data_IF_454047375177
#
_entry.id   IF_454047375177
#
_cell.length_a   1.000
_cell.length_b   1.000
_cell.length_c   1.000
_cell.angle_alpha   90.00
_cell.angle_beta   90.00
_cell.angle_gamma   90.00
#
_symmetry.space_group_name_H-M   'P 1'
#
loop_
_entity.id
_entity.type
_entity.pdbx_description
1 polymer ?
#
# COMPACT_ATOMS: atom_id res chain seq x y z
N UNK A 1 36.48 -17.30 -5.60
CA UNK A 1 36.25 -18.62 -4.89
C UNK A 1 35.56 -17.98 -3.95
N UNK A 2 35.01 -16.47 -3.94
CA UNK A 2 34.19 -16.29 -2.19
C UNK A 2 32.81 -16.25 -2.69
N UNK A 3 32.39 -16.52 -3.92
CA UNK A 3 30.59 -16.11 -3.91
C UNK A 3 29.78 -16.88 -3.75
N UNK A 4 30.59 -18.44 -3.86
CA UNK A 4 29.40 -19.75 -4.04
C UNK A 4 28.77 -19.96 -3.21
N UNK A 5 28.95 -19.65 -1.52
CA UNK A 5 28.36 -20.23 -0.39
C UNK A 5 27.30 -19.24 0.89
N UNK A 6 27.16 -17.94 0.19
CA UNK A 6 26.21 -17.32 1.20
C UNK A 6 24.79 -17.26 0.18
N UNK A 7 24.25 -17.69 -0.83
CA UNK A 7 23.11 -18.45 -1.38
C UNK A 7 22.48 -19.51 -1.14
N UNK A 8 23.10 -20.16 -0.09
CA UNK A 8 22.34 -21.96 0.27
C UNK A 8 21.87 -21.98 1.46
N UNK A 9 21.99 -20.71 2.28
CA UNK A 9 20.75 -20.74 3.68
C UNK A 9 20.07 -19.73 3.73
N UNK A 10 19.68 -18.50 2.78
CA UNK A 10 18.54 -18.27 2.57
C UNK A 10 17.15 -18.84 2.59
N UNK A 11 16.30 -18.88 4.01
CA UNK A 11 15.29 -19.87 4.41
C UNK A 11 14.69 -19.20 3.54
N UNK A 12 13.51 -19.81 2.02
CA UNK A 12 13.13 -19.60 1.37
C UNK A 12 11.23 -18.86 2.05
N UNK A 13 11.25 -17.89 1.54
CA UNK A 13 10.37 -16.81 2.40
C UNK A 13 9.14 -18.28 1.65
N UNK A 14 8.35 -18.49 3.25
CA UNK A 14 6.93 -19.29 2.51
C UNK A 14 6.14 -18.33 1.35
N UNK A 15 5.20 -18.82 0.97
CA UNK A 15 3.95 -18.27 0.21
C UNK A 15 3.49 -17.39 1.00
N UNK A 16 3.09 -17.68 2.26
CA UNK A 16 2.38 -16.60 3.44
C UNK A 16 2.94 -15.44 3.78
N UNK A 17 4.17 -16.03 4.40
CA UNK A 17 5.02 -14.87 4.40
C UNK A 17 4.91 -13.60 3.28
N UNK A 18 5.11 -14.26 1.71
CA UNK A 18 5.13 -13.26 0.91
C UNK A 18 4.00 -12.70 0.64
N UNK A 19 2.74 -13.24 1.00
CA UNK A 19 0.91 -12.53 1.22
C UNK A 19 0.90 -11.80 2.17
N UNK A 20 1.66 -11.83 3.31
CA UNK A 20 1.35 -11.20 4.00
C UNK A 20 2.54 -9.91 4.63
N UNK A 21 3.22 -10.03 3.34
CA UNK A 21 4.14 -8.81 3.23
C UNK A 21 3.45 -7.85 2.25
N UNK A 22 2.85 -8.64 1.13
CA UNK A 22 2.18 -7.58 0.06
C UNK A 22 1.07 -7.09 0.32
N UNK A 23 0.20 -7.92 1.55
CA UNK A 23 -0.90 -7.37 2.14
C UNK A 23 -0.42 -6.60 2.72
N UNK A 24 0.56 -6.19 3.57
CA UNK A 24 0.74 -4.84 4.49
C UNK A 24 0.68 -3.99 3.57
N UNK A 25 1.69 -4.00 2.21
CA UNK A 25 2.44 -2.93 1.57
C UNK A 25 1.21 -2.23 0.65
N UNK A 26 0.44 -3.67 -0.29
CA UNK A 26 -1.24 -3.08 -0.44
C UNK A 26 -1.91 -2.28 -0.11
N UNK A 27 -2.61 -3.08 0.74
CA UNK A 27 -3.88 -2.94 1.71
C UNK A 27 -3.87 -1.46 2.87
N UNK A 28 -4.35 -0.96 2.52
CA UNK A 28 -5.02 0.41 3.16
C UNK A 28 -6.38 1.09 3.28
N UNK A 29 -6.76 1.19 4.59
CA UNK A 29 -8.36 1.79 4.49
C UNK A 29 -8.42 3.26 4.04
N UNK A 30 -6.92 3.66 4.18
CA UNK A 30 -7.13 5.15 3.52
C UNK A 30 -7.26 5.39 2.07
N UNK A 31 -6.98 4.36 1.50
CA UNK A 31 -6.45 4.45 -0.26
C UNK A 31 -8.40 3.89 -0.38
N UNK A 32 -8.73 3.00 0.20
CA UNK A 32 -10.38 2.79 0.16
C UNK A 32 -11.13 3.82 0.54
N UNK A 33 -11.07 4.58 0.99
CA UNK A 33 -11.59 6.23 1.34
C UNK A 33 -11.31 6.85 0.58
N UNK A 34 -10.45 7.02 -0.41
CA UNK A 34 -10.30 8.34 -1.32
C UNK A 34 -11.57 7.48 -2.89
N UNK A 35 -11.23 6.36 -2.95
CA UNK A 35 -12.12 5.94 -3.90
C UNK A 35 -13.84 6.07 -3.33
N UNK A 36 -14.35 6.33 -2.04
CA UNK A 36 -15.49 6.44 -1.71
C UNK A 36 -15.62 8.23 -2.30
N UNK A 37 -14.62 9.17 -1.85
CA UNK A 37 -14.84 10.72 -2.46
C UNK A 37 -15.15 11.10 -3.78
N UNK A 38 -14.48 10.43 -4.50
CA UNK A 38 -14.47 10.21 -6.24
C UNK A 38 -15.50 9.79 -6.74
N UNK A 39 -16.32 8.53 -5.84
CA UNK A 39 -17.34 7.73 -6.17
C UNK A 39 -18.17 7.83 -5.67
N UNK A 40 -19.48 8.28 -5.82
CA UNK A 40 -20.80 8.00 -5.27
C UNK A 40 -21.31 6.03 -4.77
N UNK A 41 -20.98 6.20 -3.64
CA UNK A 41 -21.49 5.11 -3.48
C UNK A 41 -20.76 3.73 -3.96
N UNK A 42 -21.77 2.89 -3.88
CA UNK A 42 -21.37 1.36 -5.00
C UNK A 42 -20.74 1.49 -6.19
N UNK A 43 -20.44 2.62 -7.41
CA UNK A 43 -19.91 2.87 -8.31
C UNK A 43 -17.88 2.84 -7.86
N UNK A 44 -17.83 3.01 -6.63
CA UNK A 44 -16.74 2.61 -6.37
C UNK A 44 -16.24 1.10 -7.11
N UNK A 45 -17.45 -0.12 -6.58
CA UNK A 45 -16.75 -1.01 -6.53
C UNK A 45 -16.58 -1.54 -7.85
N UNK A 46 -17.64 -0.86 -8.96
CA UNK A 46 -17.64 -1.06 -10.76
C UNK A 46 -16.19 -0.57 -10.53
N UNK A 47 -15.68 0.38 -10.84
CA UNK A 47 -14.39 1.74 -10.85
C UNK A 47 -13.53 0.48 -10.40
N UNK A 48 -13.37 -0.23 -9.36
CA UNK A 48 -12.03 -1.07 -8.79
C UNK A 48 -12.01 -2.28 -9.84
N UNK A 49 -13.35 -3.14 -10.04
CA UNK A 49 -13.74 -4.05 -10.66
C UNK A 49 -13.08 -3.99 -12.09
N UNK A 50 -13.10 -2.75 -12.82
CA UNK A 50 -12.73 -2.35 -14.18
C UNK A 50 -11.40 -1.92 -13.94
N UNK A 51 -10.89 -1.28 -12.94
CA UNK A 51 -9.36 -0.96 -13.07
C UNK A 51 -8.50 -2.38 -12.39
N UNK A 52 -9.24 -3.09 -12.14
CA UNK A 52 -8.65 -4.28 -11.35
C UNK A 52 -8.55 -5.35 -13.06
N UNK A 53 -9.40 -5.90 -13.58
CA UNK A 53 -9.40 -5.99 -15.02
C UNK A 53 -8.44 -5.43 -15.57
N UNK A 54 -8.82 -4.56 -15.94
CA UNK A 54 -7.67 -3.66 -17.47
C UNK A 54 -6.54 -3.59 -17.01
N UNK A 55 -6.23 -2.79 -16.05
CA UNK A 55 -4.78 -2.25 -15.61
C UNK A 55 -4.01 -3.34 -14.46
N UNK A 56 -4.73 -3.94 -13.63
CA UNK A 56 -4.33 -4.55 -12.87
C UNK A 56 -3.51 -6.07 -13.33
N UNK A 57 -5.06 -6.86 -13.41
CA UNK A 57 -3.59 -7.99 -13.98
C UNK A 57 -3.12 -8.29 -15.23
N UNK A 58 -3.39 -7.57 -16.45
CA UNK A 58 -2.25 -7.43 -17.50
C UNK A 58 -0.42 -6.98 -16.63
N UNK A 59 -1.05 -5.82 -15.74
CA UNK A 59 0.08 -5.29 -15.05
C UNK A 59 1.07 -6.72 -14.01
N UNK A 60 0.16 -7.58 -13.61
CA UNK A 60 0.49 -8.33 -12.83
C UNK A 60 1.16 -9.21 -13.51
N UNK A 61 0.57 -9.59 -14.71
CA UNK A 61 0.92 -11.48 -15.41
C UNK A 61 2.80 -10.13 -16.35
N UNK A 62 2.46 -8.91 -16.77
CA UNK A 62 3.78 -8.57 -17.12
C UNK A 62 4.83 -8.48 -16.25
N UNK A 63 4.73 -8.51 -14.75
CA UNK A 63 5.75 -8.21 -13.37
C UNK A 63 6.01 -9.74 -13.25
N UNK A 64 4.95 -10.59 -13.52
CA UNK A 64 5.52 -11.90 -13.21
C UNK A 64 6.45 -12.03 -14.44
N UNK A 65 6.05 -12.14 -15.49
CA UNK A 65 6.59 -12.46 -16.67
C UNK A 65 8.72 -12.13 -16.66
N UNK A 66 8.43 -10.83 -16.57
CA UNK A 66 9.87 -9.91 -16.57
C UNK A 66 10.73 -10.72 -15.24
N UNK A 67 9.90 -10.92 -13.80
CA UNK A 67 10.59 -11.70 -12.67
C UNK A 67 11.06 -12.93 -13.14
N UNK A 68 10.61 -13.52 -13.69
CA UNK A 68 10.70 -15.10 -14.26
C UNK A 68 11.62 -15.23 -14.79
N UNK A 69 11.80 -14.24 -15.82
CA UNK A 69 12.74 -14.34 -16.76
C UNK A 69 14.09 -13.68 -16.52
N UNK A 70 14.01 -12.84 -15.60
CA UNK A 70 15.13 -12.08 -14.66
C UNK A 70 15.63 -12.79 -13.65
N UNK A 71 15.09 -13.73 -13.15
CA UNK A 71 14.88 -13.87 -11.23
C UNK A 71 16.52 -14.16 -11.06
N UNK A 72 17.64 -14.05 -11.90
CA UNK A 72 18.45 -14.09 -11.21
C UNK A 72 19.39 -12.85 -11.37
N UNK A 73 19.08 -11.63 -11.83
CA UNK A 73 19.48 -10.24 -11.52
C UNK A 73 18.58 -9.63 -10.08
N UNK A 74 19.64 -9.09 -9.25
CA UNK A 74 18.47 -8.97 -7.81
C UNK A 74 18.33 -7.08 -7.65
N UNK A 75 18.13 -6.71 -9.07
CA UNK A 75 17.92 -4.58 -8.89
C UNK A 75 16.22 -4.31 -8.93
N UNK A 76 15.12 -5.74 -9.51
CA UNK A 76 13.88 -5.16 -9.68
C UNK A 76 13.95 -4.29 -11.20
N UNK A 77 13.23 -3.40 -10.90
CA UNK A 77 12.78 -2.72 -12.55
C UNK A 77 14.30 -2.33 -13.44
N UNK A 78 15.47 -1.67 -12.67
CA UNK A 78 16.40 -0.75 -12.91
C UNK A 78 17.15 -2.36 -13.65
N UNK A 79 16.98 -3.51 -13.13
CA UNK A 79 17.72 -4.56 -13.35
C UNK A 79 17.09 -4.46 -14.88
N UNK A 80 15.58 -5.13 -14.68
CA UNK A 80 15.08 -5.36 -16.07
C UNK A 80 15.43 -4.54 -17.44
N UNK A 81 14.93 -3.16 -17.43
CA UNK A 81 16.01 -2.34 -17.84
C UNK A 81 17.00 -2.60 -18.42
N UNK A 82 18.03 -3.12 -17.18
CA UNK A 82 19.75 -2.90 -17.93
C UNK A 82 19.73 -4.12 -18.72
N UNK A 83 19.37 -5.07 -18.85
CA UNK A 83 19.17 -6.25 -19.46
C UNK A 83 18.60 -6.28 -20.89
N UNK A 84 17.64 -4.71 -20.90
CA UNK A 84 16.48 -5.04 -22.16
C UNK A 84 17.38 -4.05 -23.11
N UNK A 85 17.38 -2.70 -22.61
CA UNK A 85 17.43 -1.33 -23.10
C UNK A 85 19.25 -0.80 -22.24
N UNK A 86 19.95 -1.41 -21.61
CA UNK A 86 21.28 -1.28 -21.45
C UNK A 86 21.68 0.01 -20.47
N UNK A 87 22.52 0.38 -19.91
CA UNK A 87 23.23 0.86 -18.60
C UNK A 87 22.27 2.08 -18.41
N UNK A 88 22.46 3.03 -19.83
CA UNK A 88 21.81 4.55 -19.60
C UNK A 88 20.66 4.84 -19.21
N UNK A 89 19.21 3.88 -19.76
CA UNK A 89 17.97 3.54 -19.33
C UNK A 89 17.73 2.99 -17.92
N UNK A 90 19.00 2.04 -17.51
CA UNK A 90 18.49 1.76 -16.50
C UNK A 90 18.68 2.74 -15.04
N UNK A 91 19.65 3.22 -15.60
CA UNK A 91 20.26 4.30 -14.43
C UNK A 91 19.32 5.20 -14.38
N UNK A 92 18.44 5.57 -15.34
CA UNK A 92 17.13 6.85 -15.19
C UNK A 92 15.94 5.79 -14.70
N UNK A 93 15.55 4.56 -14.94
CA UNK A 93 14.60 3.93 -14.27
C UNK A 93 14.88 3.79 -12.48
N UNK A 94 16.26 3.64 -12.40
CA UNK A 94 16.12 3.53 -11.02
C UNK A 94 16.54 4.69 -10.22
N UNK A 95 16.42 5.68 -10.66
CA UNK A 95 16.22 7.36 -10.23
C UNK A 95 14.88 7.64 -10.46
N UNK A 96 14.27 7.68 -11.40
CA UNK A 96 13.03 7.95 -11.35
C UNK A 96 11.97 7.44 -10.31
N UNK A 97 12.73 5.70 -10.26
CA UNK A 97 11.55 5.06 -9.41
C UNK A 97 12.00 5.30 -7.79
N UNK A 98 12.83 5.80 -7.76
CA UNK A 98 13.82 6.28 -6.19
C UNK A 98 12.89 7.91 -6.22
N UNK A 99 13.23 8.56 -6.78
CA UNK A 99 12.48 9.85 -6.41
C UNK A 99 11.10 9.65 -6.72
N UNK A 100 9.91 8.79 -7.50
CA UNK A 100 9.09 8.80 -6.79
C UNK A 100 8.31 8.24 -5.22
N UNK A 101 9.60 7.53 -5.20
CA UNK A 101 8.84 6.99 -3.71
C UNK A 101 9.38 7.83 -2.40
N UNK A 102 10.10 8.91 -3.00
CA UNK A 102 10.65 9.90 -1.69
C UNK A 102 9.47 10.53 -0.82
N UNK A 103 8.68 10.97 -1.58
CA UNK A 103 7.34 11.72 -1.43
C UNK A 103 6.07 11.14 -0.92
N UNK A 104 5.91 9.94 -1.40
CA UNK A 104 5.23 8.79 -0.84
C UNK A 104 5.97 8.36 0.50
N UNK A 105 7.15 7.87 0.64
CA UNK A 105 8.11 7.25 2.27
C UNK A 105 7.40 8.62 3.04
N UNK A 106 7.81 9.57 2.77
CA UNK A 106 7.73 11.16 3.59
C UNK A 106 6.70 11.22 4.07
N UNK A 107 5.28 10.94 3.74
CA UNK A 107 4.20 10.96 3.65
C UNK A 107 3.56 9.98 4.51
N UNK A 108 3.91 9.23 4.35
CA UNK A 108 3.76 7.54 5.48
C UNK A 108 4.49 7.95 7.14
N UNK A 109 5.13 8.50 7.06
CA UNK A 109 5.58 8.64 8.13
C UNK A 109 5.36 9.96 8.96
N UNK A 110 4.30 10.72 8.66
CA UNK A 110 3.38 12.14 9.05
C UNK A 110 1.95 10.89 9.23
N UNK A 111 1.88 10.36 8.64
CA UNK A 111 0.16 9.65 8.72
C UNK A 111 0.52 8.81 9.79
N UNK A 112 1.58 7.95 9.75
CA UNK A 112 1.97 6.97 10.85
C UNK A 112 2.11 8.15 12.22
N UNK A 113 2.56 9.17 12.60
CA UNK A 113 2.55 10.01 13.50
C UNK A 113 1.10 9.80 14.27
N UNK A 114 0.23 10.46 12.98
CA UNK A 114 -1.28 10.85 13.28
C UNK A 114 -1.96 10.05 13.96
N UNK A 115 -1.87 8.75 13.34
CA UNK A 115 -2.09 7.43 13.79
C UNK A 115 -1.89 7.13 15.35
N UNK A 116 -0.78 7.46 15.77
CA UNK A 116 -0.09 7.31 16.79
C UNK A 116 -0.85 8.53 18.11
N UNK A 117 -0.53 9.79 17.21
CA UNK A 117 -1.34 10.27 18.18
C UNK A 117 -2.87 10.74 18.71
N UNK A 118 -3.64 9.90 17.93
CA UNK A 118 -5.19 9.42 17.88
C UNK A 118 -5.17 7.95 18.51
N UNK A 119 -4.36 6.82 18.23
CA UNK A 119 -4.30 5.86 19.59
C UNK A 119 -3.64 6.23 20.77
N UNK A 120 -3.10 7.33 21.21
CA UNK A 120 -2.79 7.77 22.48
C UNK A 120 -3.65 8.97 23.08
N UNK A 121 -4.00 9.69 22.53
CA UNK A 121 -4.65 11.19 22.99
C UNK A 121 -6.09 10.90 23.02
N UNK A 122 -6.49 9.94 21.86
CA UNK A 122 -8.07 9.82 21.61
C UNK A 122 -8.78 10.90 20.80
N UNK A 123 -7.92 11.72 20.18
CA UNK A 123 -8.44 13.40 19.35
C UNK A 123 -7.37 13.48 18.49
N UNK A 124 -7.67 14.08 17.17
CA UNK A 124 -7.33 14.11 15.87
C UNK A 124 -6.27 15.57 15.68
N UNK A 125 -7.23 16.16 16.57
CA UNK A 125 -6.69 17.23 16.74
C UNK A 125 -5.48 17.84 17.43
N UNK A 126 -4.93 17.23 18.14
CA UNK A 126 -3.81 17.44 18.86
C UNK A 126 -2.63 17.29 17.80
N UNK A 127 -2.59 16.05 17.01
CA UNK A 127 -1.27 16.31 16.00
C UNK A 127 -1.84 17.31 14.80
N UNK A 128 -2.96 18.37 14.61
CA UNK A 128 -2.97 19.65 13.78
C UNK A 128 -2.50 20.46 14.41
N UNK A 129 -2.33 20.42 15.75
CA UNK A 129 -2.55 22.10 17.07
C UNK A 129 -0.88 21.78 17.17
N UNK A 130 -0.14 20.79 17.02
CA UNK A 130 1.29 20.54 17.24
C UNK A 130 1.87 21.84 16.61
N UNK A 131 3.31 22.12 17.06
CA UNK A 131 4.08 23.52 15.97
C UNK A 131 4.79 22.35 15.07
N UNK A 132 4.90 22.81 14.08
CA UNK A 132 5.07 22.08 12.52
C UNK A 132 6.62 21.07 12.46
N UNK A 133 7.47 22.59 13.54
CA UNK A 133 9.00 21.82 13.48
C UNK A 133 9.21 20.49 14.77
N UNK A 134 8.29 20.41 15.47
CA UNK A 134 8.18 19.00 16.31
C UNK A 134 7.70 18.15 15.70
N UNK A 135 6.37 18.26 14.68
CA UNK A 135 6.36 16.72 13.65
C UNK A 135 7.10 16.56 12.76
N UNK A 136 7.86 17.74 12.30
CA UNK A 136 8.50 17.06 11.03
C UNK A 136 9.84 16.33 12.12
N UNK A 137 10.32 17.40 12.83
CA UNK A 137 11.26 16.20 14.08
C UNK A 137 10.97 14.70 14.58
N UNK A 138 10.05 14.88 14.62
CA UNK A 138 9.20 13.41 14.72
C UNK A 138 9.39 12.41 13.77
N UNK A 139 8.66 13.18 12.06
CA UNK A 139 8.40 12.24 10.74
C UNK A 139 9.88 11.60 10.85
N UNK A 140 10.84 12.59 11.15
CA UNK A 140 12.35 12.24 10.65
C UNK A 140 12.80 11.61 11.39
N UNK A 141 12.65 11.66 12.69
CA UNK A 141 13.48 10.48 14.03
C UNK A 141 12.48 9.26 13.67
N UNK A 142 11.41 9.31 13.07
CA UNK A 142 10.70 8.09 13.07
C UNK A 142 11.49 7.51 11.23
N UNK A 143 11.46 8.25 10.38
CA UNK A 143 11.70 7.79 9.13
C UNK A 143 13.25 7.06 9.54
N UNK A 144 14.39 7.82 10.45
CA UNK A 144 15.66 7.35 10.29
C UNK A 144 15.24 6.15 11.13
N UNK A 145 14.79 5.59 12.23
CA UNK A 145 14.40 4.86 13.36
C UNK A 145 14.13 3.05 11.65
N UNK A 146 13.36 3.54 10.88
CA UNK A 146 12.98 2.59 10.43
C UNK A 146 13.65 2.13 9.00
N UNK A 147 14.82 3.31 8.59
CA UNK A 147 15.52 2.92 7.74
C UNK A 147 17.22 2.36 8.87
N UNK A 148 17.37 2.81 9.85
CA UNK A 148 18.42 2.23 10.64
C UNK A 148 17.74 0.62 11.02
N UNK A 149 16.32 0.06 10.90
CA UNK A 149 15.68 -0.89 11.11
C UNK A 149 15.97 -2.21 9.80
N UNK A 150 16.00 -0.93 8.85
CA UNK A 150 16.06 -2.15 7.69
C UNK A 150 17.26 -2.28 6.90
N UNK A 151 18.58 -1.38 7.70
CA UNK A 151 19.83 -1.28 7.36
C UNK A 151 20.06 -2.87 7.82
N UNK A 152 19.48 -3.64 9.03
CA UNK A 152 19.62 -5.32 9.74
C UNK A 152 19.47 -6.14 8.89
N UNK A 153 19.06 -5.80 7.56
CA UNK A 153 18.80 -6.94 6.80
C UNK A 153 16.78 -7.38 6.57
N UNK A 154 16.69 -8.37 5.75
CA UNK A 154 15.42 -8.72 5.21
C UNK A 154 14.67 -9.46 6.43
N UNK A 155 15.56 -10.31 7.26
CA UNK A 155 14.89 -11.00 8.65
C UNK A 155 14.15 -10.22 9.37
N UNK A 156 14.56 -8.69 10.39
CA UNK A 156 13.89 -8.54 10.96
C UNK A 156 12.58 -7.70 9.96
N UNK A 157 13.00 -7.12 8.68
CA UNK A 157 11.94 -6.36 7.93
C UNK A 157 10.67 -7.58 7.67
N UNK A 158 11.12 -8.66 7.67
CA UNK A 158 9.99 -9.67 7.30
C UNK A 158 9.06 -10.04 8.47
N UNK A 159 9.98 -10.04 9.70
CA UNK A 159 9.34 -9.79 10.93
C UNK A 159 8.31 -8.95 10.67
N UNK A 160 8.54 -8.07 10.93
CA UNK A 160 7.84 -6.37 11.07
C UNK A 160 6.21 -6.92 10.04
N UNK A 161 6.98 -6.52 8.60
CA UNK A 161 5.85 -6.74 7.56
C UNK A 161 5.12 -8.09 8.17
N UNK A 162 5.56 -8.85 9.05
CA UNK A 162 3.94 -10.13 8.74
C UNK A 162 3.26 -9.76 10.01
N UNK A 163 3.75 -9.16 11.58
CA UNK A 163 3.18 -8.42 12.38
C UNK A 163 2.14 -7.23 12.07
N UNK A 164 2.74 -6.53 11.12
CA UNK A 164 2.15 -5.69 10.57
C UNK A 164 0.58 -6.01 9.73
N UNK A 165 1.07 -6.87 8.79
CA UNK A 165 0.29 -7.37 8.09
C UNK A 165 -0.70 -8.08 8.31
N UNK A 166 -0.23 -9.38 9.25
CA UNK A 166 -1.36 -9.92 10.11
C UNK A 166 -2.48 -9.11 11.35
N UNK A 167 -1.75 -8.21 11.80
CA UNK A 167 -2.71 -6.61 12.31
C UNK A 167 -3.37 -6.26 11.52
N UNK A 168 -3.03 -5.99 10.29
CA UNK A 168 -3.77 -5.17 8.77
C UNK A 168 -5.08 -6.08 8.53
N UNK A 169 -4.86 -7.53 8.94
CA UNK A 169 -6.02 -8.50 8.44
C UNK A 169 -6.87 -8.44 9.21
N UNK A 170 -6.66 -9.09 11.00
CA UNK A 170 -7.46 -8.45 11.40
C UNK A 170 -8.35 -7.48 12.15
N UNK A 171 -7.84 -6.36 11.96
CA UNK A 171 -8.34 -4.97 11.70
C UNK A 171 -9.89 -5.02 10.74
N UNK A 172 -9.39 -5.56 9.27
CA UNK A 172 -10.25 -5.43 8.13
C UNK A 172 -11.08 -6.52 8.70
N UNK A 173 -11.02 -7.56 9.15
CA UNK A 173 -11.74 -8.50 9.43
C UNK A 173 -13.08 -7.84 10.34
N UNK A 174 -12.34 -7.47 11.28
CA UNK A 174 -13.18 -6.72 12.58
C UNK A 174 -14.37 -6.00 12.08
N UNK A 175 -13.53 -4.63 10.83
CA UNK A 175 -13.96 -3.85 10.59
C UNK A 175 -15.65 -4.16 9.77
N UNK A 176 -15.38 -5.05 8.31
CA UNK A 176 -16.69 -6.38 8.61
C UNK A 176 -17.38 -6.44 9.15
N UNK A 177 -17.28 -6.89 10.17
CA UNK A 177 -17.69 -7.36 11.30
C UNK A 177 -18.83 -6.62 11.70
N UNK A 178 -17.76 -5.43 12.30
CA UNK A 178 -18.63 -4.24 12.96
C UNK A 178 -19.73 -3.79 11.71
N UNK A 179 -19.67 -3.46 10.22
CA UNK A 179 -20.30 -2.93 9.85
C UNK A 179 -21.50 -4.27 9.51
N UNK A 180 -21.79 -5.18 9.82
CA UNK A 180 -22.53 -6.15 10.00
C UNK A 180 -23.44 -5.78 11.11
N UNK A 181 -22.66 -5.69 12.51
CA UNK A 181 -22.96 -5.62 13.67
C UNK A 181 -23.96 -3.86 14.49
N UNK A 182 -23.21 -3.05 13.33
CA UNK A 182 -23.68 -1.44 13.54
C UNK A 182 -25.45 -1.30 13.59
N UNK A 183 -26.12 -1.90 12.69
CA UNK A 183 -27.43 -1.55 12.99
C UNK A 183 -27.87 -2.19 14.02
N UNK A 184 -27.57 -3.66 13.99
CA UNK A 184 -27.83 -3.93 15.60
C UNK A 184 -27.74 -3.11 16.83
N UNK A 185 -26.11 -2.50 17.30
CA UNK A 185 -26.07 -2.01 17.95
C UNK A 185 -26.44 -0.59 18.35
N UNK A 186 -26.68 0.45 16.77
CA UNK A 186 -27.54 1.67 16.89
C UNK A 186 -28.49 1.78 15.73
N UNK A 187 -29.56 1.46 16.25
CA UNK A 187 -30.80 1.25 15.23
C UNK A 187 -31.31 2.63 14.13
N UNK A 188 -30.65 3.63 14.75
CA UNK A 188 -30.82 4.92 14.30
C UNK A 188 -29.26 5.90 13.72
N UNK A 189 -28.58 4.84 13.87
CA UNK A 189 -27.36 5.34 12.97
C UNK A 189 -27.83 5.85 11.52
N UNK A 190 -27.84 6.93 10.61
CA UNK A 190 -27.85 6.96 9.06
C UNK A 190 -27.46 6.30 8.48
N UNK A 191 -27.64 4.89 8.16
CA UNK A 191 -27.23 4.25 7.41
C UNK A 191 -27.55 4.16 6.04
N UNK A 192 -26.71 4.54 5.10
CA UNK A 192 -27.31 4.60 3.74
C UNK A 192 -27.64 3.10 3.02
N UNK A 193 -28.63 3.37 2.24
CA UNK A 193 -29.84 1.98 2.36
C UNK A 193 -28.84 1.41 0.85
N UNK A 194 -28.01 0.17 0.33
CA UNK A 194 -27.60 -0.22 -0.44
C UNK A 194 -28.13 0.10 -1.68
N UNK A 195 -28.01 0.17 -2.76
CA UNK A 195 -28.90 0.82 -3.91
C UNK A 195 -28.47 0.40 -5.27
N UNK A 196 -28.27 -1.24 -5.38
CA UNK A 196 -28.07 -2.04 -6.37
C UNK A 196 -28.63 -1.59 -7.84
N UNK A 197 -29.41 -0.40 -8.08
CA UNK A 197 -30.11 -0.28 -9.38
C UNK A 197 -28.93 -0.37 -10.41
N UNK A 198 -29.15 -0.45 -11.51
CA UNK A 198 -28.21 -0.56 -12.40
C UNK A 198 -27.35 1.25 -12.99
N UNK A 199 -27.91 1.90 -12.73
CA UNK A 199 -28.03 3.43 -12.81
C UNK A 199 -26.80 3.86 -11.83
N UNK A 200 -27.17 3.36 -10.46
CA UNK A 200 -26.39 3.95 -9.54
C UNK A 200 -25.02 2.23 -9.26
N UNK A 201 -25.00 1.88 -10.25
CA UNK A 201 -23.80 0.56 -10.12
C UNK A 201 -22.72 0.99 -11.03
N UNK A 202 -23.13 1.21 -12.49
CA UNK A 202 -22.17 1.81 -13.50
C UNK A 202 -22.00 3.34 -13.55
N UNK A 203 -21.18 4.01 -13.78
CA UNK A 203 -21.00 5.51 -13.62
C UNK A 203 -20.98 5.96 -14.77
N UNK A 204 -21.44 7.25 -15.01
CA UNK A 204 -21.66 7.56 -16.18
C UNK A 204 -19.87 8.40 -17.18
N UNK A 205 -19.72 7.76 -18.08
CA UNK A 205 -18.37 7.60 -18.49
C UNK A 205 -18.05 8.79 -19.41
N UNK A 206 -17.56 10.05 -18.47
CA UNK A 206 -17.82 11.22 -18.74
C UNK A 206 -15.71 11.20 -18.54
N UNK A 207 -15.32 12.28 -18.97
CA UNK A 207 -13.83 13.21 -18.60
C UNK A 207 -13.73 13.03 -17.37
N UNK A 208 -14.25 13.65 -16.44
CA UNK A 208 -14.02 13.51 -14.94
C UNK A 208 -14.11 11.92 -14.62
N UNK A 209 -15.11 11.27 -14.88
CA UNK A 209 -14.87 9.75 -14.17
C UNK A 209 -13.42 9.34 -14.56
N UNK A 210 -12.73 9.14 -15.75
CA UNK A 210 -11.83 8.79 -16.11
C UNK A 210 -10.09 9.55 -15.71
N UNK A 211 -10.13 11.11 -15.08
CA UNK A 211 -9.50 11.51 -14.47
C UNK A 211 -9.44 11.24 -13.14
N UNK A 212 -10.87 10.51 -12.51
CA UNK A 212 -10.89 10.21 -11.35
C UNK A 212 -10.25 9.08 -10.98
N UNK A 213 -9.86 8.16 -11.85
CA UNK A 213 -9.68 6.81 -12.08
C UNK A 213 -8.11 6.79 -11.60
N UNK A 214 -6.98 7.55 -12.08
CA UNK A 214 -5.75 7.93 -11.71
C UNK A 214 -5.71 8.35 -10.23
#
# INVERSE_FOLDING_TARGET
KYGGKIMEDSKKIKWYGLAFMAFSTVWGFGNVLNGFIYFNGIQVVFSWVLMFALYFVPYALMVGELGSAFKNSGGGVSSWVHETFGPKLAYYAGWTYWACHVTYIASKGSGGLKALSWAIFRNAEVYDSLPTLYVQLATLAVFLFFCWFASRGLNPLKQLATVAGTSMFVMSILYILMMFAAPAINPNGGYLSLDFSFDKIVPQFNVNYFTSLS
#
